data_IF_218947781690
#
_entry.id   IF_218947781690
#
_cell.length_a   1.000
_cell.length_b   1.000
_cell.length_c   1.000
_cell.angle_alpha   90.00
_cell.angle_beta   90.00
_cell.angle_gamma   90.00
#
_symmetry.space_group_name_H-M   'P 1'
#
loop_
_entity.id
_entity.type
_entity.pdbx_description
1 polymer ?
#
# COMPACT_ATOMS: atom_id res chain seq x y z
N UNK A 1 2.27 -19.37 -11.93
CA UNK A 1 3.03 -19.00 -11.33
C UNK A 1 2.02 -19.34 -10.18
N UNK A 2 2.20 -20.23 -8.89
CA UNK A 2 1.23 -20.60 -7.56
C UNK A 2 1.57 -19.01 -7.40
N UNK A 3 0.16 -18.26 -6.79
CA UNK A 3 0.25 -17.19 -6.28
C UNK A 3 0.30 -17.69 -4.35
N UNK A 4 1.55 -16.52 -4.06
CA UNK A 4 2.14 -17.04 -2.78
C UNK A 4 0.98 -16.70 -1.88
N UNK A 5 0.59 -17.47 -1.40
CA UNK A 5 -0.87 -17.55 -0.34
C UNK A 5 -0.25 -16.65 1.07
N UNK A 6 -0.31 -15.85 1.11
CA UNK A 6 -0.10 -14.47 2.52
C UNK A 6 -0.80 -15.33 3.54
N UNK A 7 -0.17 -15.33 4.20
CA UNK A 7 -0.59 -15.80 5.86
C UNK A 7 0.02 -15.29 6.97
N UNK A 8 -0.41 -15.13 8.39
CA UNK A 8 0.08 -14.98 9.42
C UNK A 8 0.13 -13.23 9.50
N UNK A 9 1.12 -12.63 10.03
CA UNK A 9 0.78 -11.31 10.70
C UNK A 9 1.55 -10.41 9.38
N UNK A 10 0.78 -9.31 8.52
CA UNK A 10 1.34 -8.28 8.14
C UNK A 10 1.61 -7.12 8.91
N UNK A 11 2.58 -6.69 9.18
CA UNK A 11 2.68 -5.32 10.06
C UNK A 11 2.40 -3.67 9.39
N UNK A 12 1.81 -2.65 9.65
CA UNK A 12 1.60 -1.76 8.85
C UNK A 12 2.77 -0.56 9.87
N UNK A 13 3.40 -0.37 8.81
CA UNK A 13 5.22 0.37 9.22
C UNK A 13 4.81 1.78 9.53
N UNK A 14 5.02 1.86 10.55
CA UNK A 14 5.45 3.66 10.70
C UNK A 14 6.37 4.35 9.37
N UNK A 15 6.15 5.48 8.95
CA UNK A 15 7.10 6.24 8.67
C UNK A 15 7.91 7.04 9.58
N UNK A 16 9.39 6.94 10.01
CA UNK A 16 9.65 8.28 11.00
C UNK A 16 10.21 8.87 10.23
N UNK A 17 10.45 10.47 10.73
CA UNK A 17 10.62 11.87 10.52
C UNK A 17 12.42 12.15 11.19
N UNK A 18 12.90 13.07 10.82
CA UNK A 18 13.79 14.32 11.18
C UNK A 18 12.88 15.26 11.50
N UNK A 19 13.76 16.08 12.64
CA UNK A 19 13.23 17.30 13.05
C UNK A 19 12.60 18.54 11.89
N UNK A 20 13.21 18.08 10.57
CA UNK A 20 13.22 19.08 9.18
C UNK A 20 12.05 18.02 8.15
N UNK A 21 11.65 17.21 8.81
CA UNK A 21 10.46 16.28 7.95
C UNK A 21 11.40 15.92 6.67
N UNK A 22 12.21 15.55 7.04
CA UNK A 22 12.93 14.38 5.97
C UNK A 22 12.52 13.01 6.26
N UNK A 23 12.89 12.01 5.95
CA UNK A 23 12.49 10.53 6.40
C UNK A 23 14.23 10.17 7.33
N UNK A 24 13.62 9.36 8.45
CA UNK A 24 14.99 8.95 9.08
C UNK A 24 15.29 7.86 8.30
N UNK A 25 16.11 7.70 7.86
CA UNK A 25 16.66 6.19 7.04
C UNK A 25 16.87 5.03 8.32
N UNK A 26 17.61 5.73 8.85
CA UNK A 26 18.57 5.26 10.19
C UNK A 26 17.51 4.61 11.13
N UNK A 27 16.25 5.57 11.45
CA UNK A 27 14.80 4.91 12.31
C UNK A 27 14.09 4.02 11.68
N UNK A 28 13.59 4.55 10.23
CA UNK A 28 13.37 3.50 9.36
C UNK A 28 13.76 2.14 9.77
N UNK A 29 14.78 1.87 9.13
CA UNK A 29 16.03 0.44 9.37
C UNK A 29 15.68 0.14 10.09
N UNK A 30 16.28 0.63 11.73
CA UNK A 30 16.16 -0.24 12.39
C UNK A 30 14.48 -0.63 12.91
N UNK A 31 13.52 0.19 13.02
CA UNK A 31 11.96 -0.19 13.17
C UNK A 31 11.68 -1.30 11.78
N UNK A 32 12.34 -1.78 10.51
CA UNK A 32 11.99 -2.73 10.14
C UNK A 32 12.37 -4.10 10.17
N UNK A 33 14.12 -3.79 10.48
CA UNK A 33 14.54 -4.86 11.25
C UNK A 33 14.36 -5.54 12.58
N UNK A 34 13.82 -4.52 13.30
CA UNK A 34 13.34 -5.27 14.74
C UNK A 34 11.90 -5.92 14.23
N UNK A 35 11.02 -5.59 13.22
CA UNK A 35 9.34 -6.58 13.17
C UNK A 35 9.76 -7.35 12.24
N UNK A 36 10.85 -7.58 11.27
CA UNK A 36 11.54 -9.00 11.15
C UNK A 36 11.69 -9.80 12.07
N UNK A 37 12.54 -9.60 12.90
CA UNK A 37 13.42 -9.95 13.74
C UNK A 37 12.19 -10.42 14.50
N UNK A 38 11.29 -9.80 14.92
CA UNK A 38 10.45 -10.18 15.49
C UNK A 38 9.36 -11.51 14.96
N UNK A 39 9.25 -11.83 14.09
CA UNK A 39 8.81 -13.00 12.98
C UNK A 39 7.91 -12.47 12.49
N UNK A 40 7.59 -11.00 11.87
CA UNK A 40 6.06 -10.77 11.41
C UNK A 40 6.33 -11.62 9.75
N UNK A 41 5.19 -12.38 9.42
CA UNK A 41 4.98 -12.37 8.17
C UNK A 41 5.09 -11.38 6.74
N UNK A 42 4.70 -10.58 6.78
CA UNK A 42 4.90 -9.10 5.75
C UNK A 42 5.31 -8.09 6.63
N UNK A 43 5.36 -7.21 5.33
CA UNK A 43 5.27 -5.32 6.14
C UNK A 43 4.72 -4.46 5.36
N UNK A 44 3.75 -3.70 5.51
CA UNK A 44 2.74 -2.81 4.81
C UNK A 44 3.17 -1.28 5.26
N UNK A 45 3.54 -1.40 3.82
CA UNK A 45 4.08 0.44 4.21
C UNK A 45 2.98 1.22 3.37
N UNK A 46 2.83 2.57 3.71
CA UNK A 46 2.19 3.48 3.20
C UNK A 46 0.89 3.19 3.27
N UNK A 47 0.31 2.81 4.32
CA UNK A 47 -1.19 2.43 4.60
C UNK A 47 -1.14 3.70 5.07
N UNK A 48 -2.40 4.03 6.18
CA UNK A 48 -2.75 4.84 7.27
C UNK A 48 -1.71 5.60 8.54
N UNK A 49 -1.07 4.10 9.27
CA UNK A 49 0.01 4.56 10.12
C UNK A 49 1.10 5.01 9.19
N UNK A 50 1.77 4.53 7.88
CA UNK A 50 2.81 4.79 7.00
C UNK A 50 2.23 6.92 6.86
N UNK A 51 0.78 7.28 7.08
CA UNK A 51 1.03 8.76 6.59
C UNK A 51 0.43 9.03 5.10
N UNK A 52 0.30 7.74 4.12
CA UNK A 52 0.25 8.39 3.11
C UNK A 52 -0.02 9.20 2.01
N UNK A 53 -1.31 9.71 2.94
CA UNK A 53 -2.01 10.89 2.38
C UNK A 53 -1.65 12.26 2.28
N UNK A 54 -0.53 12.57 3.24
CA UNK A 54 0.15 13.34 3.92
C UNK A 54 1.46 13.65 2.62
N UNK A 55 1.92 12.28 2.26
CA UNK A 55 3.49 12.21 1.51
C UNK A 55 2.91 13.06 0.53
N UNK A 56 3.77 13.68 -0.77
CA UNK A 56 4.44 14.19 -1.93
C UNK A 56 4.44 12.41 -2.68
N UNK A 57 4.37 12.90 -4.00
CA UNK A 57 4.74 11.53 -4.73
C UNK A 57 6.22 11.10 -4.65
N UNK A 58 7.08 12.28 -4.83
CA UNK A 58 8.56 12.10 -4.30
C UNK A 58 8.77 11.50 -3.06
N UNK A 59 8.40 11.84 -2.20
CA UNK A 59 8.50 11.43 -0.81
C UNK A 59 7.69 9.85 -0.83
N UNK A 60 6.71 8.96 -1.39
CA UNK A 60 6.04 8.06 -1.79
C UNK A 60 7.16 7.09 -2.23
N UNK A 61 7.36 7.83 -3.39
CA UNK A 61 8.61 6.64 -3.90
C UNK A 61 10.14 6.81 -3.24
N UNK A 62 10.63 7.97 -2.48
CA UNK A 62 11.83 7.96 -1.41
C UNK A 62 11.16 6.77 -0.54
N UNK A 63 10.45 6.77 -0.17
CA UNK A 63 9.89 5.44 1.09
C UNK A 63 10.07 4.17 0.98
N UNK A 64 8.80 3.87 -0.25
CA UNK A 64 9.11 2.87 -1.40
C UNK A 64 10.81 2.32 -1.61
N UNK A 65 11.43 3.27 -2.09
CA UNK A 65 12.49 2.71 -2.10
C UNK A 65 13.83 2.17 -1.28
N UNK A 66 13.53 2.78 -0.34
CA UNK A 66 13.73 2.59 0.69
C UNK A 66 13.65 0.97 1.89
N UNK A 67 12.51 1.02 1.76
CA UNK A 67 11.87 0.19 2.21
C UNK A 67 12.22 -1.16 1.36
N UNK A 68 11.63 -1.16 0.14
CA UNK A 68 12.28 -2.82 -0.81
C UNK A 68 14.06 -2.63 -0.50
N UNK A 69 14.54 -1.62 -0.17
CA UNK A 69 16.32 -2.02 0.25
C UNK A 69 16.28 -2.68 1.17
N UNK A 70 16.24 -2.13 2.15
CA UNK A 70 16.24 -2.75 3.91
C UNK A 70 15.69 -3.98 4.01
N UNK A 71 14.01 -4.29 3.34
CA UNK A 71 13.79 -5.39 3.15
C UNK A 71 14.52 -6.76 2.69
N UNK A 72 14.94 -6.30 1.50
CA UNK A 72 15.81 -6.75 0.87
C UNK A 72 15.30 -8.51 0.74
N UNK A 73 13.92 -8.66 0.10
CA UNK A 73 13.37 -9.74 -0.10
C UNK A 73 13.42 -11.24 1.76
N UNK A 74 13.60 -10.36 2.59
CA UNK A 74 13.45 -11.10 3.63
C UNK A 74 11.24 -11.26 4.21
N UNK A 75 10.87 -10.85 3.76
CA UNK A 75 9.41 -11.25 3.83
C UNK A 75 8.95 -10.23 2.48
N UNK A 76 7.08 -10.61 3.02
CA UNK A 76 6.34 -10.20 1.68
C UNK A 76 6.54 -8.38 1.67
N UNK A 77 6.55 -7.92 0.92
CA UNK A 77 6.86 -6.10 0.73
C UNK A 77 5.00 -5.53 0.19
N UNK A 78 3.53 -5.23 0.95
CA UNK A 78 2.97 -4.73 0.60
C UNK A 78 3.17 -3.06 0.47
N UNK A 79 2.67 -1.74 -0.79
CA UNK A 79 2.63 -0.85 -0.59
C UNK A 79 1.29 -0.15 -0.64
N UNK A 80 1.00 0.49 0.13
CA UNK A 80 -0.38 1.67 -0.24
C UNK A 80 0.16 2.33 -1.24
N UNK A 81 -0.83 2.28 -2.33
CA UNK A 81 -1.29 3.05 -3.83
C UNK A 81 -2.70 4.06 -3.48
N UNK A 82 -2.51 4.56 -2.58
CA UNK A 82 -4.28 5.19 -1.92
C UNK A 82 -3.86 6.52 -2.37
N UNK A 83 -5.01 7.05 -3.01
CA UNK A 83 -5.01 8.57 -3.64
C UNK A 83 -6.40 8.57 -3.92
N UNK A 84 -7.08 9.86 -3.93
CA UNK A 84 -8.55 10.27 -4.11
C UNK A 84 -8.63 9.78 -5.33
N UNK A 85 -8.46 9.56 -6.62
CA UNK A 85 -9.00 9.23 -8.27
C UNK A 85 -8.07 7.97 -8.56
N UNK A 86 -9.10 7.30 -9.23
CA UNK A 86 -8.31 6.25 -10.39
C UNK A 86 -7.42 6.54 -10.90
N UNK A 87 -6.93 7.33 -11.62
CA UNK A 87 -5.64 7.36 -12.48
C UNK A 87 -4.61 7.94 -11.58
N UNK A 88 -4.59 8.21 -10.37
CA UNK A 88 -3.47 8.60 -9.69
C UNK A 88 -3.09 7.63 -9.12
N UNK A 89 -3.66 6.85 -8.60
CA UNK A 89 -3.80 5.37 -8.47
C UNK A 89 -3.04 4.57 -8.66
N UNK A 90 -3.32 4.74 -10.28
CA UNK A 90 -2.73 3.93 -11.23
C UNK A 90 -0.84 4.37 -11.43
N UNK A 91 -1.06 5.58 -11.20
CA UNK A 91 0.35 6.58 -11.42
C UNK A 91 0.87 6.02 -10.54
N UNK A 92 0.93 5.62 -8.78
CA UNK A 92 1.04 5.53 -7.83
C UNK A 92 1.53 3.63 -7.86
N UNK A 93 0.75 2.73 -8.83
CA UNK A 93 1.07 1.71 -9.32
C UNK A 93 2.36 1.65 -9.81
N UNK A 94 2.52 1.92 -10.95
CA UNK A 94 3.76 2.82 -12.18
C UNK A 94 5.03 2.71 -11.24
N UNK A 95 4.93 3.87 -10.13
CA UNK A 95 5.55 3.90 -9.52
C UNK A 95 6.16 3.21 -8.83
N UNK A 96 5.56 2.34 -8.15
CA UNK A 96 5.43 0.97 -7.51
C UNK A 96 6.23 -0.25 -8.25
N UNK A 97 6.01 -0.41 -9.25
CA UNK A 97 6.51 -1.09 -10.11
C UNK A 97 7.96 -0.95 -10.74
N UNK A 98 8.00 0.33 -11.40
CA UNK A 98 9.33 1.10 -11.41
C UNK A 98 10.42 0.98 -10.58
N UNK A 99 10.00 0.92 -9.33
CA UNK A 99 11.35 0.59 -8.08
C UNK A 99 11.35 -0.98 -7.90
N UNK A 100 10.21 -1.69 -7.98
CA UNK A 100 10.24 -2.83 -8.19
C UNK A 100 10.44 -3.59 -6.57
N UNK A 101 10.68 -5.21 -6.39
CA UNK A 101 10.91 -5.60 -4.97
C UNK A 101 9.42 -5.10 -4.38
N UNK A 102 8.55 -4.97 -4.60
CA UNK A 102 7.14 -4.82 -3.70
C UNK A 102 6.34 -6.05 -4.29
N UNK A 103 5.87 -6.84 -3.40
CA UNK A 103 5.15 -7.91 -3.57
C UNK A 103 3.19 -8.07 -4.08
N UNK A 104 2.86 -7.05 -3.41
CA UNK A 104 1.54 -6.08 -3.54
C UNK A 104 1.48 -4.55 -3.40
N UNK A 105 0.27 -4.57 -3.83
CA UNK A 105 0.10 -3.20 -3.43
C UNK A 105 -1.48 -3.08 -3.46
N UNK A 106 -1.73 -2.36 -2.26
CA UNK A 106 -2.92 -1.78 -1.49
C UNK A 106 -4.05 -0.75 -1.88
N UNK A 107 -5.11 -0.96 -2.07
CA UNK A 107 -5.92 0.19 -2.82
C UNK A 107 -7.50 0.17 -1.38
N UNK A 108 -7.46 1.11 -1.60
CA UNK A 108 -8.92 1.79 -0.80
C UNK A 108 -10.04 2.30 -2.26
N UNK A 109 -10.98 2.43 -1.74
CA UNK A 109 -11.81 3.22 -2.63
C UNK A 109 -11.64 4.45 -2.93
N UNK A 110 -12.06 5.05 -3.78
CA UNK A 110 -11.31 6.96 -3.79
C UNK A 110 -12.30 7.67 -2.63
N UNK A 111 -11.63 8.67 -2.26
CA UNK A 111 -12.29 9.64 -1.13
C UNK A 111 -12.14 11.02 -1.45
N UNK A 112 -12.76 12.04 -0.99
CA UNK A 112 -12.88 13.34 -0.80
C UNK A 112 -14.48 13.29 -1.88
N UNK A 113 -14.13 12.74 -2.95
CA UNK A 113 -15.35 12.88 -4.20
C UNK A 113 -16.46 11.29 -3.90
N UNK A 114 -17.08 11.21 -3.17
CA UNK A 114 -17.49 9.83 -3.15
C UNK A 114 -18.52 9.33 -4.46
N UNK A 115 -18.11 7.98 -5.03
CA UNK A 115 -18.63 7.36 -6.04
C UNK A 115 -19.46 6.07 -5.33
N UNK A 116 -20.59 5.73 -6.09
CA UNK A 116 -21.59 5.06 -5.41
C UNK A 116 -20.53 3.77 -5.70
N UNK A 117 -21.31 1.93 -5.21
CA UNK A 117 -20.38 0.87 -6.02
C UNK A 117 -20.45 1.13 -7.04
N UNK A 118 -20.81 0.83 -7.96
CA UNK A 118 -21.06 1.03 -9.32
C UNK A 118 -19.34 1.59 -9.39
N UNK A 119 -19.19 2.81 -9.54
CA UNK A 119 -17.95 3.48 -9.28
C UNK A 119 -16.77 2.69 -8.69
N UNK A 120 -16.91 2.42 -7.45
CA UNK A 120 -16.09 1.68 -6.64
C UNK A 120 -15.39 0.12 -7.13
N UNK A 121 -16.51 -0.63 -8.01
CA UNK A 121 -16.36 -1.20 -8.39
C UNK A 121 -15.15 -1.30 -9.78
N UNK A 122 -15.45 -0.67 -10.53
CA UNK A 122 -14.68 0.19 -11.56
C UNK A 122 -13.46 0.66 -11.41
N UNK A 123 -13.30 1.35 -10.35
CA UNK A 123 -11.69 1.95 -9.99
C UNK A 123 -11.36 0.58 -9.72
N UNK A 124 -11.94 -0.20 -8.59
CA UNK A 124 -10.93 -1.71 -8.58
C UNK A 124 -10.27 -2.97 -9.74
N UNK A 125 -11.54 -2.85 -10.93
CA UNK A 125 -11.20 -3.46 -12.19
C UNK A 125 -10.16 -2.90 -12.71
N UNK A 126 -10.31 -1.35 -12.86
CA UNK A 126 -9.11 -0.79 -13.47
C UNK A 126 -7.88 -0.90 -12.86
N UNK A 127 -7.97 -0.88 -11.48
CA UNK A 127 -6.18 -1.06 -10.93
C UNK A 127 -5.59 -2.20 -11.34
N UNK A 128 -6.79 -3.40 -11.22
CA UNK A 128 -6.02 -4.65 -11.58
C UNK A 128 -5.93 -4.51 -13.01
N UNK A 129 -6.23 -4.22 -14.11
CA UNK A 129 -6.07 -4.40 -15.63
C UNK A 129 -4.62 -3.34 -15.82
N UNK A 130 -4.14 -2.76 -14.71
CA UNK A 130 -2.80 -2.24 -14.87
C UNK A 130 -2.10 -1.97 -13.96
N UNK A 131 -2.36 -3.41 -13.34
CA UNK A 131 -0.89 -3.93 -12.34
C UNK A 131 -0.73 -5.49 -12.62
N UNK A 132 0.63 -6.01 -12.59
CA UNK A 132 1.32 -6.95 -12.59
C UNK A 132 0.99 -7.77 -10.86
N UNK A 133 0.77 -6.90 -10.02
CA UNK A 133 0.91 -7.44 -8.30
C UNK A 133 0.05 -7.86 -8.13
N UNK A 134 -0.21 -8.33 -6.69
CA UNK A 134 -1.17 -8.77 -6.19
C UNK A 134 -1.80 -7.61 -5.66
N UNK A 135 -3.30 -7.22 -6.15
CA UNK A 135 -3.49 -5.91 -5.26
C UNK A 135 -4.67 -6.23 -4.37
N UNK A 136 -4.52 -5.55 -3.20
CA UNK A 136 -5.24 -5.60 -1.61
C UNK A 136 -6.87 -4.57 -1.90
N UNK A 137 -7.77 -5.10 -1.67
CA UNK A 137 -8.75 -4.26 -1.63
C UNK A 137 -8.64 -3.83 0.26
N UNK A 138 -8.21 -2.37 0.69
CA UNK A 138 -8.64 -2.02 1.79
C UNK A 138 -9.43 -1.09 2.74
N UNK A 139 -10.39 -2.06 3.11
CA UNK A 139 -11.92 -1.83 3.57
C UNK A 139 -11.37 -0.89 4.96
N UNK A 140 -11.53 0.63 4.58
CA UNK A 140 -11.29 1.61 6.28
C UNK A 140 -12.24 2.91 5.94
N UNK A 141 -13.46 2.31 6.44
CA UNK A 141 -14.64 3.27 5.80
C UNK A 141 -14.08 4.69 7.09
N UNK A 142 -14.04 4.52 8.11
CA UNK A 142 -13.69 5.66 9.19
C UNK A 142 -12.51 6.58 8.43
N UNK A 143 -11.61 6.11 7.25
CA UNK A 143 -10.88 7.30 6.56
C UNK A 143 -11.51 7.42 5.25
N UNK A 144 -11.86 6.99 4.49
CA UNK A 144 -12.25 7.07 3.13
C UNK A 144 -13.72 6.99 2.84
N UNK A 145 -15.18 6.89 4.21
CA UNK A 145 -16.31 7.08 4.25
C UNK A 145 -17.40 6.08 3.17
N UNK A 146 -16.04 5.59 2.71
CA UNK A 146 -17.34 4.26 1.74
C UNK A 146 -16.72 2.87 2.48
N UNK A 147 -17.78 2.40 2.38
CA UNK A 147 -17.92 0.96 2.83
C UNK A 147 -17.56 -0.20 1.62
N UNK A 148 -16.79 -1.22 1.73
CA UNK A 148 -16.84 -2.63 0.87
C UNK A 148 -17.57 -3.29 1.15
N UNK A 149 -18.96 -3.56 0.62
CA UNK A 149 -19.89 -4.50 0.45
C UNK A 149 -19.45 -5.65 0.37
N UNK A 150 -19.85 -6.68 1.28
CA UNK A 150 -19.60 -8.17 0.73
C UNK A 150 -19.96 -9.10 -0.46
N UNK A 151 -21.09 -8.55 -1.06
CA UNK A 151 -20.92 -8.72 -2.45
C UNK A 151 -20.21 -8.21 -3.25
N UNK A 152 -19.82 -6.43 -3.18
CA UNK A 152 -18.94 -6.10 -3.71
C UNK A 152 -17.53 -6.82 -4.00
N UNK A 153 -17.04 -7.47 -2.54
CA UNK A 153 -15.48 -8.14 -2.69
C UNK A 153 -16.11 -9.56 -3.25
N UNK A 154 -17.34 -10.07 -3.37
CA UNK A 154 -17.16 -11.09 -4.23
C UNK A 154 -17.31 -10.99 -5.55
N UNK A 155 -17.69 -10.10 -5.94
CA UNK A 155 -17.55 -9.64 -7.34
C UNK A 155 -16.65 -9.30 -7.96
N UNK A 156 -15.33 -8.99 -7.35
CA UNK A 156 -13.79 -8.27 -7.22
C UNK A 156 -13.12 -9.46 -7.65
N UNK A 157 -13.16 -10.65 -6.55
CA UNK A 157 -12.48 -11.80 -6.08
C UNK A 157 -13.23 -12.94 -7.12
#
# INVERSE_FOLDING_TARGET
MATQKFTGVIHPVVVPDTADHQLDVASFERSINRMIDAGVDGLFFLGSSGEVVFSTDERRRQIVAEAVRIVDHRVPVLVGIIDTETERVIENIKAVEEIGGATGVVATAPFYALGGETEVERHFRLLKENTSLELWAYDIPVCVHTKLSPDLLMRLG
#
